data_IF_836550804978
#
_entry.id   IF_836550804978
#
_cell.length_a   1.000
_cell.length_b   1.000
_cell.length_c   1.000
_cell.angle_alpha   90.00
_cell.angle_beta   90.00
_cell.angle_gamma   90.00
#
_symmetry.space_group_name_H-M   'P 1'
#
loop_
_entity.id
_entity.type
_entity.pdbx_description
1 polymer ?
#
# COMPACT_ATOMS: atom_id res chain seq x y z
N UNK A 1 -65.07 31.61 21.85
CA UNK A 1 -64.45 32.24 20.58
C UNK A 1 -63.51 31.27 19.90
N UNK A 2 -63.40 29.94 19.13
CA UNK A 2 -63.05 28.91 18.99
C UNK A 2 -61.44 29.47 18.31
N UNK A 3 -60.06 28.91 18.76
CA UNK A 3 -58.71 29.05 17.85
C UNK A 3 -58.35 27.64 17.55
N UNK A 4 -58.20 26.95 16.93
CA UNK A 4 -57.86 25.58 16.28
C UNK A 4 -56.23 25.42 16.31
N UNK A 5 -55.36 24.28 16.43
CA UNK A 5 -54.45 24.32 16.09
C UNK A 5 -53.59 22.71 16.42
N UNK A 6 -54.27 21.78 15.68
CA UNK A 6 -53.17 21.43 14.39
C UNK A 6 -52.26 20.24 15.10
N UNK A 7 -52.59 19.04 15.32
CA UNK A 7 -51.71 18.08 14.56
C UNK A 7 -50.88 18.13 14.12
N UNK A 8 -49.18 17.25 13.83
CA UNK A 8 -48.46 16.73 13.11
C UNK A 8 -47.13 17.22 12.94
N UNK A 9 -46.09 16.31 13.06
CA UNK A 9 -44.26 16.10 12.75
C UNK A 9 -44.19 15.59 13.09
N UNK A 10 -44.01 14.17 12.98
CA UNK A 10 -42.79 13.06 13.68
C UNK A 10 -41.48 13.64 12.73
N UNK A 11 -40.54 13.98 14.36
CA UNK A 11 -39.04 14.64 13.40
C UNK A 11 -38.37 13.30 13.19
N UNK A 12 -38.02 12.64 12.13
CA UNK A 12 -37.36 11.95 11.29
C UNK A 12 -35.46 12.41 11.54
N UNK A 13 -35.44 11.38 12.83
CA UNK A 13 -33.94 11.44 13.49
C UNK A 13 -32.79 10.73 12.09
N UNK A 14 -32.34 11.75 11.58
CA UNK A 14 -31.88 11.32 9.77
C UNK A 14 -30.09 10.77 10.98
N UNK A 15 -29.86 9.64 11.20
CA UNK A 15 -28.86 9.35 11.40
C UNK A 15 -27.69 8.98 9.96
N UNK A 16 -26.84 10.21 9.93
CA UNK A 16 -25.81 10.27 8.91
C UNK A 16 -25.05 9.26 9.15
N UNK A 17 -25.01 8.20 9.12
CA UNK A 17 -23.71 6.93 9.23
C UNK A 17 -22.63 7.17 8.24
N UNK A 18 -22.08 8.20 8.27
CA UNK A 18 -20.83 8.66 7.45
C UNK A 18 -19.95 7.20 7.78
N UNK A 19 -20.14 5.87 7.23
CA UNK A 19 -19.62 4.73 6.73
C UNK A 19 -18.23 5.28 5.52
N UNK A 20 -17.10 6.18 5.75
CA UNK A 20 -16.12 5.92 4.68
C UNK A 20 -15.79 4.86 4.95
N UNK A 21 -16.37 3.77 4.10
CA UNK A 21 -15.16 2.68 3.32
C UNK A 21 -14.35 3.06 2.95
N UNK A 22 -12.91 3.46 3.05
CA UNK A 22 -11.79 3.16 2.27
C UNK A 22 -11.04 1.84 2.44
N UNK A 23 -11.03 0.90 1.59
CA UNK A 23 -10.37 0.36 1.29
C UNK A 23 -9.40 1.34 0.32
N UNK A 24 -8.43 1.53 1.43
CA UNK A 24 -7.37 2.12 0.50
C UNK A 24 -6.29 1.43 -0.22
N UNK A 25 -6.91 0.67 -1.10
CA UNK A 25 -5.90 0.59 -1.85
C UNK A 25 -4.47 0.90 -2.24
N UNK A 26 -3.43 0.23 -1.83
CA UNK A 26 -2.24 1.23 -2.51
C UNK A 26 -2.15 1.24 -3.39
N UNK A 27 -1.85 2.13 -4.53
CA UNK A 27 -1.62 1.53 -6.13
C UNK A 27 -0.88 2.32 -7.05
N UNK A 28 -0.14 1.98 -7.46
CA UNK A 28 0.75 2.40 -8.47
C UNK A 28 -0.16 3.12 -9.71
N UNK A 29 0.53 3.84 -9.84
CA UNK A 29 0.15 5.68 -10.54
C UNK A 29 1.51 5.94 -11.60
N UNK A 30 2.09 5.34 -12.48
CA UNK A 30 3.22 6.15 -13.37
C UNK A 30 3.99 5.57 -12.24
N UNK A 31 5.12 6.51 -12.39
CA UNK A 31 6.47 6.46 -10.67
C UNK A 31 5.69 7.06 -9.48
N UNK A 32 4.60 6.71 -9.01
CA UNK A 32 4.04 7.22 -7.50
C UNK A 32 2.87 6.09 -7.22
N UNK A 33 3.55 5.80 -6.04
CA UNK A 33 2.32 5.15 -5.17
C UNK A 33 1.57 5.52 -4.40
N UNK A 34 -0.01 5.56 -4.31
CA UNK A 34 -0.53 6.27 -4.12
C UNK A 34 -1.48 5.51 -3.18
N UNK A 35 -2.16 6.44 -2.30
CA UNK A 35 -3.00 5.88 -1.44
C UNK A 35 -3.89 7.25 -0.69
N UNK A 36 -5.44 6.68 -0.92
CA UNK A 36 -6.30 7.67 -0.82
C UNK A 36 -6.42 9.17 -1.59
N UNK A 37 -5.80 9.45 -2.75
CA UNK A 37 -5.61 10.07 -3.41
C UNK A 37 -4.20 10.97 -3.05
N UNK A 38 -3.44 10.76 -2.32
CA UNK A 38 -2.13 11.29 -2.02
C UNK A 38 -1.06 10.51 -2.29
N UNK A 39 0.41 11.13 -2.89
CA UNK A 39 1.10 10.00 -2.81
C UNK A 39 2.05 9.55 -2.12
N UNK A 40 1.97 8.66 -1.62
CA UNK A 40 3.15 7.86 -0.28
C UNK A 40 4.84 7.86 -1.01
N UNK A 41 4.45 6.99 -1.79
CA UNK A 41 6.02 7.29 -2.30
C UNK A 41 6.11 7.55 -3.64
N UNK A 42 7.32 7.22 -4.19
CA UNK A 42 7.36 7.78 -5.19
C UNK A 42 9.06 6.53 -5.90
N UNK A 43 8.38 5.56 -6.75
CA UNK A 43 9.69 4.67 -7.22
C UNK A 43 10.08 5.39 -8.28
N UNK A 44 11.66 4.58 -8.53
CA UNK A 44 12.75 5.39 -9.12
C UNK A 44 13.58 4.55 -9.57
N UNK A 45 13.65 4.03 -10.93
CA UNK A 45 14.28 2.66 -12.04
C UNK A 45 15.43 3.44 -11.96
N UNK A 46 16.73 2.41 -11.74
CA UNK A 46 18.07 3.04 -12.21
C UNK A 46 18.54 1.78 -12.58
N UNK A 47 18.96 1.52 -13.52
CA UNK A 47 19.85 0.22 -14.12
C UNK A 47 18.52 -1.26 -13.84
N UNK A 48 19.23 -1.47 -12.68
CA UNK A 48 18.52 -3.15 -12.36
C UNK A 48 18.20 -2.96 -11.17
N UNK A 49 17.93 -1.73 -10.42
CA UNK A 49 17.92 -1.37 -9.47
C UNK A 49 16.30 -0.61 -9.28
N UNK A 50 15.19 -0.68 -8.47
CA UNK A 50 14.20 -0.08 -8.37
C UNK A 50 13.77 0.60 -6.84
N UNK A 51 14.21 1.81 -6.82
CA UNK A 51 14.08 2.15 -5.51
C UNK A 51 12.80 2.95 -5.11
N UNK A 52 12.28 2.46 -4.05
CA UNK A 52 10.73 3.13 -3.07
C UNK A 52 11.30 4.54 -1.91
N UNK A 53 10.74 5.52 -2.55
CA UNK A 53 11.65 6.94 -2.13
C UNK A 53 10.19 7.79 -1.46
N UNK A 54 10.26 8.17 -0.46
CA UNK A 54 9.56 8.90 0.61
C UNK A 54 10.25 10.05 1.04
N UNK A 55 9.66 10.95 0.60
CA UNK A 55 10.27 12.97 1.07
C UNK A 55 11.35 12.81 0.42
N UNK A 56 12.42 12.13 -0.44
CA UNK A 56 13.25 12.16 -0.79
C UNK A 56 14.58 11.27 -0.30
N UNK A 57 14.06 10.35 0.42
CA UNK A 57 14.99 9.17 1.24
C UNK A 57 14.80 7.91 0.73
N UNK A 58 15.73 7.31 0.24
CA UNK A 58 15.43 5.41 -0.05
C UNK A 58 14.92 5.50 1.05
N UNK A 59 13.88 4.52 1.17
CA UNK A 59 13.16 3.23 2.06
C UNK A 59 13.27 2.24 2.14
N UNK A 60 13.55 1.44 0.73
CA UNK A 60 13.89 -0.08 0.31
C UNK A 60 14.02 0.33 -1.28
N UNK A 61 14.75 -0.69 -1.82
CA UNK A 61 15.56 -1.45 -2.71
C UNK A 61 14.46 -2.74 -3.47
N UNK A 62 14.63 -3.23 -4.72
CA UNK A 62 14.53 -4.32 -5.28
C UNK A 62 15.44 -3.82 -6.44
N UNK A 63 16.88 -5.03 -5.94
CA UNK A 63 18.18 -5.32 -6.53
C UNK A 63 17.91 -6.22 -7.52
N UNK A 64 17.61 -6.60 -8.74
CA UNK A 64 17.36 -7.54 -9.77
C UNK A 64 18.88 -8.40 -9.56
N UNK A 65 18.05 -9.86 -9.43
CA UNK A 65 19.51 -10.79 -9.59
C UNK A 65 19.00 -12.03 -10.41
N UNK A 66 20.11 -12.89 -10.82
CA UNK A 66 19.87 -14.05 -11.67
C UNK A 66 18.59 -14.59 -11.58
N UNK A 67 17.66 -14.94 -10.45
CA UNK A 67 16.07 -15.26 -10.44
C UNK A 67 15.45 -14.71 -8.85
N UNK A 68 15.34 -13.55 -9.69
CA UNK A 68 14.38 -12.77 -8.97
C UNK A 68 15.25 -11.34 -8.52
N UNK A 69 15.01 -11.01 -7.32
CA UNK A 69 15.13 -9.26 -6.57
C UNK A 69 15.83 -9.92 -5.21
N UNK A 70 16.97 -9.13 -4.50
CA UNK A 70 17.14 -8.91 -3.96
C UNK A 70 16.51 -7.87 -3.19
N UNK A 71 15.72 -7.72 -1.59
CA UNK A 71 14.92 -6.70 -1.11
C UNK A 71 15.93 -6.15 -0.25
N UNK A 72 16.69 -4.67 -0.06
CA UNK A 72 17.29 -3.82 0.95
C UNK A 72 16.14 -2.67 1.76
N UNK A 73 16.40 -2.75 2.70
CA UNK A 73 15.80 -1.79 3.32
C UNK A 73 17.05 -1.61 4.46
N UNK A 74 17.63 0.26 4.58
CA UNK A 74 18.31 0.50 5.15
C UNK A 74 19.75 0.47 4.74
N UNK A 75 19.79 -0.61 3.56
CA UNK A 75 21.42 -0.64 3.05
C UNK A 75 21.38 -2.32 3.14
N UNK A 76 20.76 -3.11 4.12
CA UNK A 76 21.34 -4.73 4.08
C UNK A 76 19.75 -5.60 3.47
N UNK A 77 20.20 -6.65 2.57
CA UNK A 77 19.43 -7.16 2.35
C UNK A 77 18.31 -8.01 3.08
N UNK A 78 16.97 -7.91 3.32
CA UNK A 78 16.65 -8.01 4.51
C UNK A 78 15.48 -9.08 4.11
N UNK A 79 15.12 -9.41 2.51
CA UNK A 79 14.41 -10.42 1.88
C UNK A 79 14.91 -10.57 0.55
N UNK A 80 14.47 -11.61 -0.36
CA UNK A 80 14.50 -12.35 -1.40
C UNK A 80 13.39 -12.32 -2.20
N UNK A 81 13.16 -11.11 -3.45
CA UNK A 81 11.60 -12.05 -4.04
C UNK A 81 12.36 -13.01 -5.42
N UNK A 82 11.50 -13.92 -4.95
CA UNK A 82 12.26 -15.47 -6.23
C UNK A 82 10.65 -15.84 -6.44
N UNK A 83 10.43 -16.65 -7.74
CA UNK A 83 9.56 -17.38 -8.00
C UNK A 83 8.50 -17.14 -7.66
N UNK A 84 8.02 -15.87 -7.98
CA UNK A 84 6.57 -15.23 -6.80
C UNK A 84 6.30 -15.54 -5.74
N UNK A 85 7.39 -15.66 -4.77
CA UNK A 85 6.94 -15.75 -3.32
C UNK A 85 8.61 -14.60 -2.86
N UNK A 86 8.41 -14.02 -1.55
CA UNK A 86 8.83 -13.33 -0.53
C UNK A 86 9.59 -14.02 0.38
N UNK A 87 10.57 -14.25 0.69
CA UNK A 87 11.59 -15.19 1.76
C UNK A 87 12.57 -14.28 2.55
N UNK A 88 12.37 -14.58 3.62
CA UNK A 88 13.37 -13.97 4.80
C UNK A 88 14.29 -15.25 4.91
N UNK A 89 15.49 -14.75 4.64
CA UNK A 89 16.38 -16.23 4.44
C UNK A 89 15.74 -17.40 3.50
N UNK A 90 15.74 -18.17 4.46
CA UNK A 90 15.09 -19.32 4.09
C UNK A 90 13.27 -19.95 4.17
N UNK A 91 12.98 -18.89 4.74
CA UNK A 91 11.78 -18.60 5.46
C UNK A 91 10.65 -18.43 4.45
N UNK A 92 10.06 -18.67 3.76
CA UNK A 92 8.75 -17.88 3.07
C UNK A 92 7.84 -17.09 3.82
N UNK A 93 8.24 -16.11 3.49
CA UNK A 93 7.11 -14.85 4.02
C UNK A 93 6.13 -14.42 3.59
N UNK A 94 5.86 -14.68 2.32
CA UNK A 94 4.67 -14.29 1.89
C UNK A 94 4.59 -14.96 0.26
N UNK A 95 3.68 -14.72 -0.40
CA UNK A 95 3.60 -14.32 -1.98
C UNK A 95 3.65 -13.31 -2.58
N UNK A 96 3.96 -13.23 -3.74
CA UNK A 96 3.62 -12.01 -4.71
C UNK A 96 2.28 -11.22 -4.55
N UNK A 97 1.46 -12.60 -4.95
CA UNK A 97 0.03 -12.02 -4.46
C UNK A 97 -0.55 -11.40 -3.53
N UNK A 98 0.02 -12.03 -2.70
CA UNK A 98 -0.67 -11.74 -1.02
C UNK A 98 0.05 -9.79 -1.14
N UNK A 99 1.42 -9.52 -1.33
CA UNK A 99 1.93 -8.51 -1.25
C UNK A 99 1.13 -7.68 -2.61
N UNK A 100 0.29 -7.76 -3.56
CA UNK A 100 -0.26 -7.10 -4.64
C UNK A 100 -2.04 -7.05 -4.43
N UNK A 101 -2.27 -8.04 -3.28
CA UNK A 101 -3.51 -7.92 -2.67
C UNK A 101 -3.27 -6.42 -1.72
N UNK A 102 -2.46 -5.94 -1.15
CA UNK A 102 -2.53 -4.79 -0.75
C UNK A 102 -1.91 -3.45 -1.28
N UNK A 103 -0.92 -4.06 -2.03
CA UNK A 103 -0.28 -2.76 -2.96
C UNK A 103 -0.56 -3.55 -4.23
N UNK A 104 -1.44 -2.37 -5.49
CA UNK A 104 -1.84 -2.88 -6.88
C UNK A 104 -0.78 -2.44 -7.39
N UNK A 105 0.41 -3.26 -7.65
CA UNK A 105 1.81 -2.40 -8.24
C UNK A 105 2.33 -3.80 -8.83
N UNK A 106 3.18 -3.48 -9.72
CA UNK A 106 3.97 -4.48 -10.06
C UNK A 106 5.17 -5.30 -9.05
N UNK A 107 5.12 -6.29 -9.06
CA UNK A 107 6.39 -7.35 -8.28
C UNK A 107 6.93 -6.65 -7.67
N UNK A 108 8.38 -6.41 -7.92
CA UNK A 108 9.08 -6.16 -7.43
C UNK A 108 8.62 -4.75 -6.57
N UNK A 109 8.13 -3.79 -6.85
CA UNK A 109 7.51 -2.56 -5.84
C UNK A 109 6.64 -3.35 -4.97
N UNK A 110 5.68 -3.80 -5.16
CA UNK A 110 4.41 -5.16 -4.25
C UNK A 110 5.03 -5.43 -3.30
N UNK A 111 6.32 -6.26 -3.33
CA UNK A 111 7.00 -6.69 -2.50
C UNK A 111 7.77 -6.21 -1.65
N UNK A 112 8.45 -4.95 -2.38
CA UNK A 112 9.55 -4.27 -1.46
C UNK A 112 8.51 -3.12 0.22
N UNK A 113 7.60 -2.87 -1.05
CA UNK A 113 6.52 -2.08 0.10
C UNK A 113 5.80 -3.03 0.52
N UNK A 114 5.55 -4.15 0.87
CA UNK A 114 5.10 -4.61 1.63
C UNK A 114 6.43 -5.21 3.05
N UNK A 115 7.24 -5.65 2.73
CA UNK A 115 8.67 -5.90 3.16
C UNK A 115 8.39 -4.66 4.45
N UNK A 116 8.63 -3.16 3.90
CA UNK A 116 8.67 -1.91 4.03
C UNK A 116 7.85 -1.98 5.50
N UNK A 117 6.43 -2.40 4.99
CA UNK A 117 5.43 -2.17 6.23
C UNK A 117 5.55 -3.54 7.15
N UNK A 118 6.20 -4.52 7.17
CA UNK A 118 6.25 -5.56 7.57
C UNK A 118 8.04 -5.13 8.88
N UNK A 119 8.60 -4.40 8.20
CA UNK A 119 10.14 -3.90 9.12
C UNK A 119 9.86 -2.69 9.50
N UNK A 120 8.18 -1.93 9.57
CA UNK A 120 8.77 -0.47 10.16
C UNK A 120 8.72 0.19 9.45
N UNK A 121 9.23 0.73 8.24
CA UNK A 121 9.68 1.85 7.47
C UNK A 121 8.71 2.41 6.52
#
# INVERSE_FOLDING_TARGET
MAMKGTLRGLGVLWLVVSGSAFATESKCAGNRVERGGSTQYTVRSSGETISIVRMGDTQGRAVKQAQGHAIEVGGDTVATLQDGHIYRGETRWASVNEAQRVYDCPEPIAATLWVLERTGR
#
